data_IF_177993970815
#
_entry.id   IF_177993970815
#
_cell.length_a   1.000
_cell.length_b   1.000
_cell.length_c   1.000
_cell.angle_alpha   90.00
_cell.angle_beta   90.00
_cell.angle_gamma   90.00
#
_symmetry.space_group_name_H-M   'P 1'
#
loop_
_entity.id
_entity.type
_entity.pdbx_description
1 polymer ?
#
# COMPACT_ATOMS: atom_id res chain seq x y z
N UNK A 1 16.77 -11.56 4.20
CA UNK A 1 16.58 -10.61 3.43
C UNK A 1 17.99 -10.37 2.71
N UNK A 2 18.23 -9.95 1.82
CA UNK A 2 19.61 -9.26 1.02
C UNK A 2 19.46 -7.96 2.00
N UNK A 3 21.04 -7.07 2.46
CA UNK A 3 20.91 -6.20 3.02
C UNK A 3 21.00 -5.36 2.19
N UNK A 4 20.85 -5.07 0.82
CA UNK A 4 20.52 -3.76 0.16
C UNK A 4 18.98 -3.74 0.44
N UNK A 5 18.51 -4.88 0.46
CA UNK A 5 16.56 -4.74 0.40
C UNK A 5 15.98 -4.47 2.06
N UNK A 6 16.88 -4.77 2.65
CA UNK A 6 16.82 -4.26 4.27
C UNK A 6 16.97 -2.80 4.38
N UNK A 7 18.09 -2.34 3.68
CA UNK A 7 18.71 -0.90 3.81
C UNK A 7 17.39 -0.02 3.05
N UNK A 8 17.25 -0.71 1.67
CA UNK A 8 16.18 0.22 0.75
C UNK A 8 15.06 0.59 1.51
N UNK A 9 14.55 -0.64 2.29
CA UNK A 9 13.00 -0.79 2.76
C UNK A 9 13.52 -0.21 4.25
N UNK A 10 14.79 0.52 5.06
CA UNK A 10 14.81 0.71 6.13
C UNK A 10 14.51 0.15 7.36
N UNK A 11 14.30 -1.26 7.17
CA UNK A 11 14.09 -2.44 7.88
C UNK A 11 15.33 -2.62 8.83
N UNK A 12 14.68 -2.25 10.14
CA UNK A 12 15.65 -2.50 11.14
C UNK A 12 16.01 -3.64 12.02
N UNK A 13 16.23 -3.93 13.22
CA UNK A 13 15.36 -4.33 14.56
C UNK A 13 14.23 -5.46 14.62
N UNK A 14 12.84 -4.52 14.09
CA UNK A 14 11.66 -4.88 14.37
C UNK A 14 11.28 -5.00 13.16
N UNK A 15 9.80 -5.98 12.10
CA UNK A 15 9.63 -5.94 11.07
C UNK A 15 7.89 -6.54 11.15
N UNK A 16 7.43 -6.24 10.43
CA UNK A 16 5.50 -6.69 9.74
C UNK A 16 6.12 -7.53 9.11
N UNK A 17 5.45 -8.64 8.84
CA UNK A 17 4.85 -9.34 7.61
C UNK A 17 3.68 -9.61 7.12
N UNK A 18 3.27 -9.04 6.77
CA UNK A 18 1.65 -8.70 5.80
C UNK A 18 1.41 -9.78 5.05
N UNK A 19 0.53 -10.57 5.16
CA UNK A 19 -0.12 -11.47 4.04
C UNK A 19 -0.76 -10.80 3.17
N UNK A 20 -1.00 -11.07 1.61
CA UNK A 20 -0.89 -9.97 0.02
C UNK A 20 -1.67 -11.15 -0.34
N UNK A 21 -3.03 -10.95 -1.15
CA UNK A 21 -3.06 -12.21 -2.37
C UNK A 21 -1.92 -12.15 -3.08
N UNK A 22 -1.32 -13.48 -2.56
CA UNK A 22 -0.57 -13.72 -4.23
C UNK A 22 0.38 -13.13 -3.26
N UNK A 23 1.10 -12.76 -2.50
CA UNK A 23 2.48 -11.87 -1.90
C UNK A 23 2.24 -11.77 -0.07
N UNK A 24 3.68 -12.26 0.05
CA UNK A 24 3.76 -11.56 1.51
C UNK A 24 4.79 -10.50 1.27
N UNK A 25 4.35 -9.24 1.69
CA UNK A 25 4.93 -7.99 1.98
C UNK A 25 5.77 -7.87 3.29
N UNK A 26 7.13 -7.48 3.54
CA UNK A 26 8.16 -7.02 4.62
C UNK A 26 8.37 -5.61 4.80
N UNK A 27 7.29 -5.07 6.07
CA UNK A 27 7.52 -3.87 6.32
C UNK A 27 8.46 -3.73 7.70
N UNK A 28 9.12 -2.48 7.63
CA UNK A 28 9.56 -1.86 8.57
C UNK A 28 8.29 -1.01 9.40
N UNK A 29 8.18 -1.72 10.97
CA UNK A 29 7.47 -1.66 11.94
C UNK A 29 6.98 -0.01 11.58
N UNK A 30 8.10 0.99 12.01
CA UNK A 30 7.71 2.23 11.91
C UNK A 30 7.04 2.89 10.83
N UNK A 31 7.00 2.00 9.63
CA UNK A 31 6.59 2.55 8.42
C UNK A 31 5.13 2.04 7.95
N UNK A 32 4.89 0.60 8.35
CA UNK A 32 4.09 0.03 8.14
C UNK A 32 2.53 0.75 9.07
N UNK A 33 2.73 1.48 9.87
CA UNK A 33 1.61 2.10 10.82
C UNK A 33 0.79 2.94 10.04
N UNK A 34 1.96 3.94 9.00
CA UNK A 34 1.77 5.41 8.42
C UNK A 34 0.83 5.00 7.25
N UNK A 35 0.84 3.56 6.72
CA UNK A 35 0.25 3.25 5.24
C UNK A 35 -1.34 2.90 5.65
N UNK A 36 -1.76 2.34 7.38
CA UNK A 36 -3.35 2.86 7.59
C UNK A 36 -3.61 3.83 7.91
N UNK A 37 -2.88 5.23 7.82
CA UNK A 37 -3.11 6.54 8.35
C UNK A 37 -3.61 7.09 7.44
N UNK A 38 -3.41 7.14 6.02
CA UNK A 38 -3.92 7.11 4.34
C UNK A 38 -4.83 7.33 4.16
N UNK A 39 -6.03 6.66 4.48
CA UNK A 39 -7.25 6.09 4.28
C UNK A 39 -8.02 7.32 3.19
N UNK A 40 -8.07 8.07 3.98
CA UNK A 40 -8.72 9.44 3.18
C UNK A 40 -8.77 9.81 1.76
N UNK A 41 -6.70 9.81 1.52
CA UNK A 41 -6.05 9.72 0.29
C UNK A 41 -6.28 8.94 -0.37
N UNK A 42 -6.50 7.71 -0.04
CA UNK A 42 -6.63 6.41 -0.41
C UNK A 42 -8.25 6.11 -1.73
N UNK A 43 -9.59 6.60 -0.76
CA UNK A 43 -10.54 6.12 -1.09
C UNK A 43 -11.09 7.72 -1.86
N UNK A 44 -10.08 8.66 -2.24
CA UNK A 44 -10.03 9.75 -3.27
C UNK A 44 -10.11 9.65 -4.53
N UNK A 45 -8.20 8.73 -4.25
CA UNK A 45 -7.59 8.32 -5.35
C UNK A 45 -8.18 7.07 -5.96
N UNK A 46 -9.00 6.19 -5.43
CA UNK A 46 -9.93 5.05 -5.81
C UNK A 46 -11.09 5.53 -6.85
N UNK A 47 -11.75 6.82 -6.28
CA UNK A 47 -12.80 7.40 -7.01
C UNK A 47 -12.01 8.01 -8.04
N UNK A 48 -11.35 8.64 -8.03
CA UNK A 48 -10.67 9.44 -9.42
C UNK A 48 -10.30 8.25 -10.45
N UNK A 49 -10.00 6.75 -9.45
CA UNK A 49 -9.70 6.12 -11.05
C UNK A 49 -10.90 5.09 -11.83
N UNK A 50 -11.31 4.69 -10.50
CA UNK A 50 -12.47 4.04 -10.81
C UNK A 50 -14.01 4.48 -11.44
N UNK A 51 -14.31 5.58 -10.43
CA UNK A 51 -15.48 6.17 -10.52
C UNK A 51 -15.52 7.18 -11.74
N UNK A 52 -14.33 7.54 -12.03
CA UNK A 52 -14.45 8.34 -13.79
C UNK A 52 -14.54 6.79 -14.73
N UNK A 53 -13.94 6.07 -14.68
CA UNK A 53 -14.26 4.55 -15.58
C UNK A 53 -15.78 4.51 -15.60
N UNK A 54 -16.74 4.39 -14.51
CA UNK A 54 -17.69 3.73 -14.14
C UNK A 54 -18.56 4.64 -15.13
N UNK A 55 -18.50 5.86 -14.52
CA UNK A 55 -19.62 7.29 -14.88
C UNK A 55 -19.37 7.56 -16.85
N UNK A 56 -18.37 7.30 -17.14
CA UNK A 56 -18.59 6.90 -18.36
C UNK A 56 -18.92 6.07 -19.22
N UNK A 57 -19.37 5.06 -18.84
CA UNK A 57 -19.85 3.90 -19.05
C UNK A 57 -21.28 3.65 -18.71
N UNK A 58 -22.05 4.67 -17.84
CA UNK A 58 -23.06 4.90 -17.96
C UNK A 58 -24.15 6.07 -18.55
N UNK A 59 -22.82 6.94 -19.14
CA UNK A 59 -23.04 7.66 -20.39
C UNK A 59 -23.27 7.22 -21.47
N UNK A 60 -22.86 5.69 -22.00
CA UNK A 60 -23.34 5.57 -22.93
C UNK A 60 -24.71 4.80 -23.17
#
# INVERSE_FOLDING_TARGET
IPKRLMDFAEIGKETVLAGQYGKIEIWAEKQYGKVSDEEPDFASLAEKILGGALNDLENE
#
